data_IF_775690215284
#
_entry.id   IF_775690215284
#
_cell.length_a   1.000
_cell.length_b   1.000
_cell.length_c   1.000
_cell.angle_alpha   90.00
_cell.angle_beta   90.00
_cell.angle_gamma   90.00
#
_symmetry.space_group_name_H-M   'P 1'
#
loop_
_entity.id
_entity.type
_entity.pdbx_description
1 polymer ?
#
# COMPACT_ATOMS: atom_id res chain seq x y z
N UNK A 1 -13.45 -2.61 14.25
CA UNK A 1 -12.14 -2.18 13.50
C UNK A 1 -10.87 -2.85 14.75
N UNK A 2 -10.36 -3.78 13.37
CA UNK A 2 -9.40 -4.85 14.20
C UNK A 2 -7.85 -3.99 14.12
N UNK A 3 -7.39 -3.10 14.89
CA UNK A 3 -6.13 -2.41 14.75
C UNK A 3 -5.14 -3.28 13.67
N UNK A 4 -4.54 -2.80 12.56
CA UNK A 4 -3.57 -3.15 11.61
C UNK A 4 -4.10 -4.00 10.86
N UNK A 5 -5.29 -4.10 10.14
CA UNK A 5 -5.88 -4.23 8.92
C UNK A 5 -6.88 -3.58 8.22
N UNK A 6 -5.72 -2.79 7.15
CA UNK A 6 -6.77 -1.98 5.99
C UNK A 6 -7.13 -2.59 4.78
N UNK A 7 -7.76 -1.89 3.58
CA UNK A 7 -7.78 -2.35 2.41
C UNK A 7 -7.57 -1.62 1.63
N UNK A 8 -6.90 -2.11 0.34
CA UNK A 8 -6.42 -1.31 -0.85
C UNK A 8 -7.55 -1.50 -1.99
N UNK A 9 -7.78 -0.25 -2.53
CA UNK A 9 -9.07 -0.46 -3.66
C UNK A 9 -8.25 -0.13 -4.92
N UNK A 10 -7.98 -1.01 -5.70
CA UNK A 10 -7.37 -0.20 -7.14
C UNK A 10 -8.58 -0.65 -7.88
N UNK A 11 -9.09 0.50 -9.24
CA UNK A 11 -9.57 -0.10 -10.42
C UNK A 11 -9.39 0.43 -11.21
N UNK A 12 -8.86 -0.39 -12.33
CA UNK A 12 -8.66 -0.74 -13.49
C UNK A 12 -9.55 -0.35 -14.44
N UNK A 13 -9.21 0.53 -15.29
CA UNK A 13 -10.67 0.26 -16.35
C UNK A 13 -10.28 -0.44 -17.48
N UNK A 14 -10.82 -1.08 -17.67
CA UNK A 14 -10.99 -1.80 -19.36
C UNK A 14 -11.36 -1.56 -20.36
N UNK A 15 -10.85 -0.99 -21.30
CA UNK A 15 -11.59 -0.74 -22.97
C UNK A 15 -11.40 -1.48 -24.26
N UNK A 16 -12.13 -1.60 -24.46
CA UNK A 16 -12.23 -2.48 -26.09
C UNK A 16 -13.05 -0.73 -27.14
N UNK A 17 -12.08 -1.11 -28.38
CA UNK A 17 -12.56 -0.12 -29.19
C UNK A 17 -12.95 1.50 -28.47
N UNK A 18 -11.78 1.76 -28.03
CA UNK A 18 -11.91 3.24 -27.15
C UNK A 18 -13.32 3.34 -26.37
N UNK A 19 -14.04 2.60 -25.95
CA UNK A 19 -14.96 2.52 -24.88
C UNK A 19 -14.85 1.31 -23.55
N UNK A 20 -15.09 2.73 -22.38
CA UNK A 20 -15.68 1.73 -21.33
C UNK A 20 -16.02 0.28 -21.78
N UNK A 21 -15.72 -0.32 -21.39
CA UNK A 21 -16.65 -1.84 -21.12
C UNK A 21 -16.63 -2.25 -20.10
N UNK A 22 -15.78 -2.46 -19.16
CA UNK A 22 -15.89 -3.24 -17.59
C UNK A 22 -15.06 -1.69 -16.94
N UNK A 23 -15.20 -2.40 -15.66
CA UNK A 23 -13.66 -2.10 -14.47
C UNK A 23 -13.59 -3.35 -13.79
N UNK A 24 -12.08 -3.50 -13.84
CA UNK A 24 -11.57 -4.24 -12.96
C UNK A 24 -11.37 -3.61 -11.59
N UNK A 25 -11.67 -4.34 -9.99
CA UNK A 25 -10.95 -4.05 -8.97
C UNK A 25 -10.74 -5.02 -8.60
N UNK A 26 -9.25 -4.77 -7.84
CA UNK A 26 -8.53 -5.22 -6.99
C UNK A 26 -8.74 -4.78 -5.79
N UNK A 27 -9.79 -5.71 -4.74
CA UNK A 27 -9.21 -5.59 -3.33
C UNK A 27 -7.79 -6.49 -2.49
N UNK A 28 -7.24 -5.79 -1.59
CA UNK A 28 -6.27 -6.53 -1.42
C UNK A 28 -6.25 -6.01 0.18
N UNK A 29 -6.31 -7.39 1.24
CA UNK A 29 -6.67 -6.85 2.45
C UNK A 29 -4.95 -6.60 3.07
N UNK A 30 -4.66 -5.23 3.64
CA UNK A 30 -3.04 -4.68 3.88
C UNK A 30 -3.66 -5.37 5.38
N UNK A 31 -2.50 -6.16 5.94
CA UNK A 31 -2.06 -6.60 7.10
C UNK A 31 -0.83 -5.85 7.53
N UNK A 32 -0.61 -5.12 8.85
CA UNK A 32 0.17 -4.55 9.17
C UNK A 32 1.40 -5.79 9.33
N UNK A 33 1.17 -7.00 9.80
CA UNK A 33 2.30 -7.58 9.96
C UNK A 33 3.08 -8.07 8.75
N UNK A 34 2.10 -8.28 7.36
CA UNK A 34 2.98 -8.83 6.25
C UNK A 34 3.65 -7.93 6.03
N UNK A 35 3.98 -6.79 6.44
CA UNK A 35 5.33 -5.56 6.20
C UNK A 35 6.39 -5.68 6.98
N UNK A 36 6.43 -6.44 8.05
CA UNK A 36 7.17 -6.99 8.95
C UNK A 36 7.70 -8.06 8.52
N UNK A 37 6.80 -8.88 8.10
CA UNK A 37 7.63 -9.87 6.81
C UNK A 37 8.82 -9.46 5.83
N UNK A 38 10.15 -10.34 6.37
CA UNK A 38 11.84 -10.05 5.43
C UNK A 38 11.19 -10.31 3.91
N UNK A 39 11.40 -9.07 3.44
CA UNK A 39 11.30 -9.52 2.03
C UNK A 39 9.86 -9.09 1.43
N UNK A 40 9.07 -8.71 2.10
CA UNK A 40 7.80 -8.29 1.76
C UNK A 40 7.66 -7.59 0.88
N UNK A 41 7.52 -6.39 1.23
CA UNK A 41 7.42 -4.53 0.59
C UNK A 41 8.73 -3.95 1.73
N UNK A 42 9.49 -3.00 0.87
CA UNK A 42 9.47 -1.45 1.54
C UNK A 42 8.84 -0.81 2.31
N UNK A 43 9.07 -0.90 3.95
CA UNK A 43 7.99 -0.10 4.49
C UNK A 43 8.47 1.18 4.71
N UNK A 44 7.78 2.71 4.85
CA UNK A 44 8.16 4.08 5.11
C UNK A 44 7.32 4.25 5.95
N UNK A 45 7.81 5.01 6.56
CA UNK A 45 7.25 6.13 8.15
C UNK A 45 7.73 7.07 7.50
N UNK A 46 6.27 7.89 7.43
CA UNK A 46 6.12 9.32 7.12
C UNK A 46 5.67 10.13 8.29
N UNK A 47 6.30 10.93 8.95
CA UNK A 47 6.05 11.75 9.89
C UNK A 47 5.15 13.56 9.15
N UNK A 48 4.10 13.37 9.52
CA UNK A 48 3.28 14.44 9.01
C UNK A 48 2.69 15.41 9.88
N UNK A 49 3.32 16.86 9.78
CA UNK A 49 2.88 17.82 10.57
C UNK A 49 1.44 18.11 9.50
N UNK A 50 1.27 19.91 10.07
CA UNK A 50 0.29 20.46 9.61
C UNK A 50 0.41 20.94 8.33
N UNK A 51 1.81 21.23 7.77
CA UNK A 51 1.97 21.74 6.49
C UNK A 51 2.38 20.55 5.69
N UNK A 52 2.71 19.34 6.33
CA UNK A 52 2.80 18.16 5.24
C UNK A 52 4.38 17.37 6.14
N UNK A 53 4.98 16.65 5.12
CA UNK A 53 5.89 15.46 5.51
C UNK A 53 6.80 16.32 6.20
N UNK A 54 7.15 16.15 7.51
CA UNK A 54 8.35 16.57 8.19
C UNK A 54 9.25 15.77 8.27
N UNK A 55 9.28 14.07 7.85
CA UNK A 55 10.67 13.20 8.22
C UNK A 55 10.12 12.00 7.54
N UNK A 56 11.07 10.92 6.49
CA UNK A 56 10.29 10.40 5.81
C UNK A 56 11.49 8.95 5.89
N UNK A 57 10.90 8.27 6.82
CA UNK A 57 11.76 6.46 7.10
C UNK A 57 11.55 5.41 6.70
N UNK A 58 12.31 4.95 5.67
CA UNK A 58 12.13 3.21 5.12
C UNK A 58 12.95 2.84 6.16
N UNK A 59 12.14 1.81 6.54
CA UNK A 59 12.56 0.82 7.50
C UNK A 59 12.48 -0.69 6.32
N UNK A 60 13.93 -1.02 6.06
CA UNK A 60 14.15 -2.16 5.21
C UNK A 60 14.15 -3.57 6.53
N UNK A 61 12.59 -4.24 6.75
CA UNK A 61 12.99 -5.39 7.50
C UNK A 61 13.59 -6.66 6.89
N UNK A 62 14.79 -7.15 7.05
CA UNK A 62 15.46 -8.00 6.37
C UNK A 62 16.72 -7.91 5.95
N UNK A 63 17.95 -6.89 6.63
CA UNK A 63 19.14 -6.92 6.35
C UNK A 63 20.27 -6.95 7.51
N UNK A 64 19.63 -7.70 8.15
CA UNK A 64 20.89 -8.30 9.25
C UNK A 64 21.83 -9.64 8.14
N UNK A 65 23.12 -9.16 8.56
CA UNK A 65 24.27 -10.46 8.44
C UNK A 65 24.25 -10.79 9.22
#
# INVERSE_FOLDING_TARGET
MRPGVGYFYALTPIYVANRLQAMLGVEQTIRMESFFTPGSLPMNVTILDDNGPVADFACRVGQQY
#
